data_IF_479997379527
#
_entry.id   IF_479997379527
#
_cell.length_a   1.000
_cell.length_b   1.000
_cell.length_c   1.000
_cell.angle_alpha   90.00
_cell.angle_beta   90.00
_cell.angle_gamma   90.00
#
_symmetry.space_group_name_H-M   'P 1'
#
loop_
_entity.id
_entity.type
_entity.pdbx_description
1 polymer ?
#
# COMPACT_ATOMS: atom_id res chain seq x y z
N UNK A 1 9.93 -12.96 -27.22
CA UNK A 1 9.82 -12.78 -25.80
C UNK A 1 8.90 -12.37 -25.51
N UNK A 2 8.10 -12.98 -24.73
CA UNK A 2 6.71 -12.04 -24.17
C UNK A 2 7.50 -11.66 -22.40
N UNK A 3 7.44 -10.51 -21.95
CA UNK A 3 8.52 -10.24 -21.02
C UNK A 3 6.88 -10.26 -19.65
N UNK A 4 7.10 -11.25 -18.51
CA UNK A 4 6.67 -11.08 -17.09
C UNK A 4 5.91 -9.69 -16.87
N UNK A 5 4.87 -10.01 -15.59
CA UNK A 5 4.63 -8.61 -15.43
C UNK A 5 5.62 -8.59 -14.00
N UNK A 6 6.12 -9.38 -13.61
CA UNK A 6 7.20 -9.70 -12.50
C UNK A 6 8.39 -9.29 -12.76
N UNK A 7 9.11 -9.45 -13.94
CA UNK A 7 10.13 -9.31 -14.32
C UNK A 7 10.00 -7.48 -14.87
N UNK A 8 8.73 -6.76 -15.52
CA UNK A 8 8.98 -5.64 -15.90
C UNK A 8 8.77 -4.69 -14.20
N UNK A 9 7.95 -5.50 -13.02
CA UNK A 9 7.95 -4.65 -12.13
C UNK A 9 9.33 -4.45 -11.28
N UNK A 10 10.06 -5.70 -11.28
CA UNK A 10 11.33 -5.43 -10.82
C UNK A 10 12.41 -4.72 -11.68
N UNK A 11 12.25 -4.44 -13.07
CA UNK A 11 13.35 -3.37 -14.16
C UNK A 11 12.44 -2.31 -13.58
N UNK A 12 11.26 -1.96 -13.52
CA UNK A 12 10.91 -0.26 -13.53
C UNK A 12 10.81 0.00 -11.40
N UNK A 13 10.93 -1.13 -10.70
CA UNK A 13 10.46 -0.72 -9.26
C UNK A 13 10.53 0.69 -8.42
N UNK A 14 11.97 1.23 -9.06
CA UNK A 14 12.85 2.08 -8.64
C UNK A 14 12.47 3.49 -8.91
N UNK A 15 11.79 3.45 -9.96
CA UNK A 15 11.17 4.51 -10.70
C UNK A 15 10.06 4.57 -10.10
N UNK A 16 9.27 3.98 -9.56
CA UNK A 16 7.88 3.97 -8.74
C UNK A 16 7.95 4.21 -7.45
N UNK A 17 9.44 3.95 -6.52
CA UNK A 17 9.53 3.84 -4.97
C UNK A 17 8.26 4.61 -3.91
N UNK A 18 8.62 6.14 -4.87
CA UNK A 18 7.62 7.17 -4.44
C UNK A 18 6.31 7.54 -4.95
N UNK A 19 6.00 6.61 -5.62
CA UNK A 19 4.81 7.29 -6.79
C UNK A 19 3.70 6.46 -5.81
N UNK A 20 2.54 7.28 -5.56
CA UNK A 20 1.44 6.86 -4.89
C UNK A 20 0.40 6.33 -5.82
N UNK A 21 -0.49 5.26 -5.00
CA UNK A 21 -1.14 3.88 -5.89
C UNK A 21 -2.10 4.65 -6.71
N UNK A 22 -1.97 5.77 -7.65
CA UNK A 22 -2.60 6.50 -8.47
C UNK A 22 -3.29 5.53 -9.82
N UNK A 23 -4.31 6.10 -10.81
CA UNK A 23 -4.60 5.29 -11.79
C UNK A 23 -4.30 5.46 -12.66
N UNK A 24 -3.30 6.48 -12.35
CA UNK A 24 -1.87 7.09 -14.01
C UNK A 24 -0.80 5.96 -14.40
N UNK A 25 -0.46 5.24 -12.93
CA UNK A 25 0.71 4.68 -13.26
C UNK A 25 0.71 3.25 -14.10
N UNK A 26 -0.65 2.78 -14.69
CA UNK A 26 -0.39 1.53 -15.41
C UNK A 26 -0.28 2.51 -16.67
N UNK A 27 -0.19 3.62 -17.15
CA UNK A 27 -0.31 4.31 -18.38
C UNK A 27 1.68 4.76 -18.60
N UNK A 28 1.62 4.73 -17.35
CA UNK A 28 2.91 5.64 -16.86
C UNK A 28 4.07 4.00 -17.54
N UNK A 29 4.03 3.21 -16.51
CA UNK A 29 4.60 1.38 -16.62
C UNK A 29 4.52 1.15 -18.32
N UNK A 30 3.01 1.56 -18.74
CA UNK A 30 3.30 1.19 -20.42
C UNK A 30 4.30 1.82 -21.01
N UNK A 31 4.18 3.31 -20.89
CA UNK A 31 5.48 4.32 -21.31
C UNK A 31 7.22 3.82 -21.09
N UNK A 32 7.14 3.62 -20.54
CA UNK A 32 8.59 3.66 -19.76
C UNK A 32 8.78 1.83 -19.79
N UNK A 33 7.83 0.84 -19.73
CA UNK A 33 7.92 -0.27 -20.66
C UNK A 33 8.35 -0.84 -22.31
N UNK A 34 8.04 0.49 -22.80
CA UNK A 34 8.15 0.82 -24.05
C UNK A 34 9.86 1.62 -23.94
N UNK A 35 9.80 2.45 -23.83
CA UNK A 35 11.14 3.52 -23.61
C UNK A 35 12.35 3.27 -23.17
N UNK A 36 12.26 2.34 -21.67
CA UNK A 36 13.16 2.04 -21.03
C UNK A 36 13.75 0.62 -21.62
N UNK A 37 12.75 -0.25 -21.81
CA UNK A 37 13.11 -2.00 -21.79
C UNK A 37 12.99 -2.03 -23.48
N UNK A 38 12.21 -1.45 -24.45
CA UNK A 38 12.10 -1.55 -25.67
C UNK A 38 10.79 -2.55 -25.87
N UNK A 39 10.04 -2.74 -25.23
CA UNK A 39 8.72 -3.76 -24.67
C UNK A 39 7.66 -2.91 -24.78
N UNK A 40 6.31 -3.40 -25.67
CA UNK A 40 5.44 -3.07 -25.59
C UNK A 40 4.45 -4.11 -24.87
N UNK A 41 3.52 -3.63 -24.15
CA UNK A 41 2.80 -4.15 -22.69
C UNK A 41 1.58 -3.71 -22.56
N UNK A 42 0.39 -4.74 -22.43
CA UNK A 42 -0.72 -4.23 -22.64
C UNK A 42 -1.08 -3.80 -20.84
N UNK A 43 -1.65 -3.17 -20.71
CA UNK A 43 -2.84 -1.98 -20.04
C UNK A 43 -2.46 -3.14 -18.95
N UNK A 44 -3.24 -4.25 -19.20
CA UNK A 44 -3.81 -5.08 -17.86
C UNK A 44 -2.38 -5.70 -17.02
N UNK A 45 -1.51 -5.70 -18.01
CA UNK A 45 0.69 -6.36 -18.17
C UNK A 45 0.70 -5.28 -17.14
N UNK A 46 0.40 -4.04 -17.40
CA UNK A 46 0.85 -2.85 -16.44
C UNK A 46 0.21 -2.80 -15.14
N UNK A 47 -0.70 -3.17 -15.30
CA UNK A 47 -1.54 -2.91 -14.06
C UNK A 47 -0.98 -4.31 -12.96
N UNK A 48 -0.62 -5.26 -13.60
CA UNK A 48 -0.36 -6.40 -12.74
C UNK A 48 1.41 -5.96 -12.14
N UNK A 49 1.82 -5.16 -13.03
CA UNK A 49 3.45 -4.89 -12.47
C UNK A 49 3.19 -4.25 -11.31
N UNK A 50 2.47 -3.10 -11.19
CA UNK A 50 1.72 -2.05 -10.43
C UNK A 50 1.80 -3.01 -8.85
N UNK A 51 0.84 -4.04 -9.36
CA UNK A 51 0.67 -4.38 -8.13
C UNK A 51 1.45 -5.50 -7.19
N UNK A 52 2.23 -6.30 -8.36
CA UNK A 52 3.71 -6.52 -7.84
C UNK A 52 4.70 -5.65 -6.97
N UNK A 53 5.00 -4.72 -7.83
CA UNK A 53 5.73 -3.47 -7.27
C UNK A 53 5.05 -2.96 -5.92
N UNK A 54 3.85 -2.61 -5.76
CA UNK A 54 3.10 -2.39 -4.71
C UNK A 54 3.34 -3.10 -3.42
N UNK A 55 3.12 -4.59 -3.81
CA UNK A 55 3.14 -5.81 -2.62
C UNK A 55 4.90 -5.57 -2.34
N UNK A 56 5.88 -5.33 -3.21
CA UNK A 56 7.27 -5.46 -2.92
C UNK A 56 7.69 -3.94 -2.08
N UNK A 57 7.09 -3.06 -2.49
CA UNK A 57 7.74 -1.57 -1.74
C UNK A 57 6.89 -1.22 -0.82
N UNK A 58 5.23 -1.57 -0.33
CA UNK A 58 4.73 -1.39 0.81
C UNK A 58 4.34 -2.70 1.56
N UNK A 59 4.72 -4.32 1.46
CA UNK A 59 4.15 -5.24 1.95
C UNK A 59 3.36 -5.76 1.54
N UNK A 60 2.90 -6.60 1.97
CA UNK A 60 1.27 -7.57 1.76
C UNK A 60 0.53 -6.50 2.55
N UNK A 61 -0.86 -6.08 2.12
CA UNK A 61 -1.78 -5.74 3.43
C UNK A 61 -2.25 -5.98 4.43
N UNK A 62 -1.97 -8.05 4.40
CA UNK A 62 -2.02 -8.39 5.79
C UNK A 62 -1.25 -7.95 6.42
N UNK A 63 0.15 -7.83 6.29
CA UNK A 63 1.30 -7.85 7.30
C UNK A 63 1.21 -5.87 7.70
N UNK A 64 0.19 -5.05 6.96
CA UNK A 64 0.41 -3.94 7.04
C UNK A 64 -0.60 -3.79 7.74
N UNK A 65 -1.88 -4.51 8.01
CA UNK A 65 -2.69 -4.29 8.81
C UNK A 65 -2.66 -5.05 10.24
N UNK A 66 -1.22 -5.67 10.46
CA UNK A 66 -0.93 -6.38 11.59
C UNK A 66 -0.11 -5.29 12.59
N UNK A 67 0.42 -4.42 11.76
CA UNK A 67 0.98 -3.34 12.42
C UNK A 67 -0.03 -2.51 13.39
N UNK A 68 -1.67 -2.33 12.58
CA UNK A 68 -2.26 -1.11 13.56
C UNK A 68 -2.00 -1.39 14.99
N UNK A 69 -2.39 -2.46 15.57
CA UNK A 69 -2.37 -2.22 17.15
C UNK A 69 -1.52 -1.68 17.45
N UNK A 70 -0.16 -2.06 17.10
CA UNK A 70 1.08 -1.23 17.68
C UNK A 70 1.09 -0.09 17.62
N UNK A 71 0.78 0.55 16.30
CA UNK A 71 0.54 2.20 16.08
C UNK A 71 -0.09 2.79 17.24
N UNK A 72 -1.71 2.12 17.32
CA UNK A 72 -2.60 2.77 18.32
C UNK A 72 -1.85 2.64 19.62
N UNK A 73 -1.43 1.99 20.23
CA UNK A 73 -0.23 1.66 21.23
C UNK A 73 0.50 3.40 21.66
N UNK A 74 1.25 3.29 20.52
CA UNK A 74 2.23 4.45 20.67
C UNK A 74 1.50 5.88 20.23
N UNK A 75 0.39 5.69 20.01
CA UNK A 75 -0.30 6.47 19.40
C UNK A 75 -1.08 7.45 20.88
N UNK A 76 -1.74 6.54 22.05
CA UNK A 76 -1.95 6.31 22.58
C UNK A 76 -0.96 7.41 23.54
N UNK A 77 0.11 6.22 23.93
CA UNK A 77 1.49 6.86 24.82
C UNK A 77 1.56 8.14 24.37
N UNK A 78 1.85 8.43 23.29
CA UNK A 78 2.57 10.25 22.94
C UNK A 78 1.39 10.84 23.49
N UNK A 79 -0.24 10.76 23.41
CA UNK A 79 -0.85 11.98 23.48
C UNK A 79 -2.14 11.52 24.95
N UNK A 80 -1.66 11.50 26.08
CA UNK A 80 -2.89 11.41 26.78
C UNK A 80 -3.98 12.19 26.89
N UNK A 81 -5.35 11.00 26.57
CA UNK A 81 -6.37 11.66 26.30
C UNK A 81 -6.94 11.15 25.62
N UNK A 82 -6.20 10.47 24.34
CA UNK A 82 -7.44 10.01 23.57
C UNK A 82 -7.93 8.71 23.54
N UNK A 83 -8.85 8.55 23.26
CA UNK A 83 -9.53 7.43 23.34
C UNK A 83 -9.49 6.45 21.89
N UNK A 84 -9.08 5.12 21.78
CA UNK A 84 -9.20 4.06 20.72
C UNK A 84 -9.70 3.00 21.13
N UNK A 85 -10.84 2.43 20.03
CA UNK A 85 -11.35 1.47 20.46
C UNK A 85 -11.29 0.36 19.13
N UNK A 86 -10.55 -0.96 19.20
CA UNK A 86 -10.08 -1.13 18.17
C UNK A 86 -10.67 -2.69 18.02
N UNK A 87 -11.11 -3.37 16.99
CA UNK A 87 -11.87 -4.61 17.19
C UNK A 87 -10.96 -5.53 16.20
N UNK A 88 -10.97 -6.98 16.21
CA UNK A 88 -9.97 -7.67 15.52
C UNK A 88 -11.29 -8.80 15.18
N UNK A 89 -11.05 -9.61 14.16
CA UNK A 89 -12.04 -10.66 14.13
C UNK A 89 -11.08 -12.05 14.31
N UNK A 90 -11.62 -13.03 14.99
CA UNK A 90 -11.65 -14.27 15.36
C UNK A 90 -10.42 -14.86 14.80
N UNK A 91 -9.18 -14.46 13.90
CA UNK A 91 -8.41 -14.77 13.49
C UNK A 91 -7.16 -13.80 13.27
N UNK A 92 -7.70 -12.53 14.46
CA UNK A 92 -6.79 -11.64 14.72
C UNK A 92 -6.36 -10.29 13.41
N UNK A 93 -7.34 -10.36 12.68
CA UNK A 93 -7.56 -9.36 10.87
C UNK A 93 -8.09 -8.38 12.04
N UNK A 94 -7.52 -7.18 11.45
CA UNK A 94 -8.71 -5.59 11.92
C UNK A 94 -9.79 -6.04 11.11
N UNK A 95 -10.65 -5.31 11.74
CA UNK A 95 -12.15 -5.00 11.43
C UNK A 95 -12.44 -3.65 11.16
N UNK A 96 -12.55 -2.76 12.71
CA UNK A 96 -12.59 -1.49 12.35
C UNK A 96 -12.20 -1.15 13.93
N UNK A 97 -12.08 0.03 13.23
CA UNK A 97 -11.08 1.28 14.39
C UNK A 97 -12.02 2.23 14.69
N UNK A 98 -12.43 2.90 16.01
CA UNK A 98 -12.86 3.67 16.54
C UNK A 98 -12.04 5.07 17.17
N UNK A 99 -11.50 6.52 16.76
CA UNK A 99 -10.81 6.82 17.27
C UNK A 99 -11.27 8.62 17.25
N UNK A 100 -11.24 8.71 19.29
CA UNK A 100 -11.64 10.48 19.08
C UNK A 100 -10.69 10.70 20.17
N UNK A 101 -9.92 12.49 19.91
CA UNK A 101 -9.40 13.52 20.68
C UNK A 101 -10.18 13.87 21.94
N UNK A 102 -9.67 13.21 23.59
CA UNK A 102 -10.17 13.71 24.92
C UNK A 102 -10.84 15.27 24.25
N UNK A 103 -10.29 15.84 23.40
CA UNK A 103 -11.00 17.39 23.24
C UNK A 103 -12.60 17.30 22.58
N UNK A 104 -12.38 16.30 21.90
CA UNK A 104 -13.43 15.83 20.86
C UNK A 104 -14.54 15.08 21.39
N UNK A 105 -14.52 14.56 23.01
CA UNK A 105 -15.35 13.68 23.81
C UNK A 105 -16.10 14.69 24.63
N UNK A 106 -15.46 15.74 25.42
CA UNK A 106 -15.96 16.77 26.25
C UNK A 106 -15.96 17.77 26.12
N UNK A 107 -16.40 18.53 24.59
CA UNK A 107 -17.15 19.41 24.29
C UNK A 107 -16.15 20.64 23.72
#
# INVERSE_FOLDING_TARGET
MQASSTVIGNCLINDFRFMSTDRFIPKEIVHKARTNLGVNISYQKAWRAKEYMVKILHGNTVELYALIPRFFDKLVESNPGICIALEMDDSGHFKFCLMAFGASIKG
#
